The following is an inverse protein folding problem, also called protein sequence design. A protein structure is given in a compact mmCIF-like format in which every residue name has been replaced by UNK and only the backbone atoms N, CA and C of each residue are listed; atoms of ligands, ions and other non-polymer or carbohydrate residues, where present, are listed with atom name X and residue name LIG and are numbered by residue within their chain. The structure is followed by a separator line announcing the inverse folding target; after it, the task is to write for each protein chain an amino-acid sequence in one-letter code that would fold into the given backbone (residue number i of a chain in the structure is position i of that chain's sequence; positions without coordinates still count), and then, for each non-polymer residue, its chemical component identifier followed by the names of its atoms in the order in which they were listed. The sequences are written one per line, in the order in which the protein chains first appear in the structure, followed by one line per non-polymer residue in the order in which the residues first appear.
data_IF_142626660861
#
_entry.id   IF_142626660861
#
_cell.length_a   1.000
_cell.length_b   1.000
_cell.length_c   1.000
_cell.angle_alpha   90.00
_cell.angle_beta   90.00
_cell.angle_gamma   90.00
#
_symmetry.space_group_name_H-M   'P 1'
#
loop_
_entity.id
_entity.type
_entity.pdbx_description
1 polymer ?
#
# COMPACT_ATOMS: atom_id res chain seq x y z
N UNK A 1 -21.42 7.01 -2.70
CA UNK A 1 -20.75 7.06 -1.76
C UNK A 1 -19.30 6.11 -1.96
N UNK A 2 -18.31 6.41 -1.38
CA UNK A 2 -17.24 5.33 -1.80
C UNK A 2 -17.00 3.92 -0.80
N UNK A 3 -17.35 3.12 -0.87
CA UNK A 3 -17.16 1.87 -0.18
C UNK A 3 -15.78 0.91 -0.25
N UNK A 4 -14.84 2.09 -0.11
CA UNK A 4 -13.70 2.07 0.15
C UNK A 4 -13.33 2.47 1.85
N UNK A 5 -12.33 1.04 2.29
CA UNK A 5 -11.90 0.55 3.63
C UNK A 5 -10.05 1.00 3.24
N UNK A 6 -9.76 1.32 4.15
CA UNK A 6 -7.96 1.21 4.46
C UNK A 6 -7.69 -0.44 4.17
N UNK A 7 -6.43 -0.68 3.45
CA UNK A 7 -5.51 -2.23 3.66
C UNK A 7 -5.49 -2.40 5.33
N UNK A 8 -5.29 -1.26 6.12
CA UNK A 8 -5.22 -1.79 7.65
C UNK A 8 -6.66 -2.22 8.11
N UNK A 9 -7.34 -1.59 7.79
CA UNK A 9 -9.16 -1.71 8.52
C UNK A 9 -9.38 -3.25 7.51
N UNK A 10 -8.83 -3.61 6.61
CA UNK A 10 -9.49 -4.74 5.48
C UNK A 10 -8.55 -5.81 6.52
N UNK A 11 -7.29 -5.73 6.79
CA UNK A 11 -6.28 -6.70 7.74
C UNK A 11 -6.91 -6.73 9.33
N UNK A 12 -7.67 -5.77 9.92
CA UNK A 12 -8.08 -6.55 11.45
C UNK A 12 -9.47 -7.01 10.66
N UNK A 13 -10.24 -6.56 9.80
CA UNK A 13 -11.54 -7.30 9.37
C UNK A 13 -10.97 -9.33 9.43
N UNK A 14 -10.37 -9.16 8.20
CA UNK A 14 -9.91 -10.63 8.38
C UNK A 14 -8.98 -11.27 9.26
N UNK A 15 -8.81 -10.62 10.54
CA UNK A 15 -7.92 -11.44 11.85
C UNK A 15 -6.23 -11.71 10.91
N UNK A 16 -5.72 -10.74 9.97
CA UNK A 16 -4.49 -11.05 9.98
C UNK A 16 -3.27 -10.11 9.79
N UNK A 17 -2.34 -10.26 9.96
CA UNK A 17 -1.24 -9.11 9.65
C UNK A 17 -1.50 -8.83 8.34
N UNK A 18 -0.95 -7.54 8.69
CA UNK A 18 -1.04 -6.30 7.65
C UNK A 18 0.27 -7.32 6.58
N UNK A 19 1.03 -7.53 6.89
CA UNK A 19 2.38 -8.47 5.88
C UNK A 19 1.67 -9.54 4.86
N UNK A 20 0.49 -10.15 5.90
CA UNK A 20 -0.11 -11.25 5.53
C UNK A 20 -0.84 -10.95 4.41
N UNK A 21 -1.71 -9.80 4.79
CA UNK A 21 -2.57 -9.67 3.34
C UNK A 21 -1.58 -9.28 2.13
N UNK A 22 -0.99 -8.71 2.38
CA UNK A 22 0.25 -7.85 1.17
C UNK A 22 1.04 -9.28 0.77
N UNK A 23 1.19 -10.40 1.35
CA UNK A 23 1.31 -11.74 0.54
C UNK A 23 0.09 -11.84 -0.14
N UNK A 24 -0.90 -11.85 0.51
CA UNK A 24 -2.29 -12.66 -0.17
C UNK A 24 -2.40 -11.48 -1.43
N UNK A 25 -2.35 -10.06 -1.38
CA UNK A 25 -3.05 -9.82 -2.43
C UNK A 25 -1.81 -9.99 -3.63
N UNK A 26 -0.01 -10.00 -3.43
CA UNK A 26 0.70 -10.41 -4.69
C UNK A 26 0.20 -11.87 -5.45
N UNK A 27 -0.40 -13.04 -4.06
CA UNK A 27 -0.54 -14.15 -5.16
C UNK A 27 -1.96 -14.24 -5.93
N UNK A 28 -2.79 -13.73 -5.47
CA UNK A 28 -3.76 -13.19 -6.53
C UNK A 28 -3.82 -12.08 -7.17
N UNK A 29 -2.67 -11.51 -7.79
CA UNK A 29 -2.68 -10.89 -8.67
C UNK A 29 -3.34 -9.40 -8.32
N UNK A 30 -3.14 -8.52 -6.70
CA UNK A 30 -4.21 -7.62 -6.43
C UNK A 30 -2.84 -6.67 -6.31
N UNK A 31 -2.92 -5.53 -6.66
CA UNK A 31 -2.13 -4.31 -6.46
C UNK A 31 -2.04 -4.11 -4.56
N UNK A 32 -1.32 -4.03 -4.24
CA UNK A 32 -1.49 -3.25 -2.30
C UNK A 32 -1.52 -1.47 -2.41
N UNK A 33 -0.97 -1.01 -3.76
CA UNK A 33 -1.00 -0.15 -3.46
C UNK A 33 -1.87 0.39 -4.57
N UNK A 34 -2.36 1.63 -4.36
CA UNK A 34 -3.60 1.95 -5.70
C UNK A 34 -2.90 2.88 -6.90
N UNK A 35 -2.07 3.51 -6.15
CA UNK A 35 -1.01 4.27 -7.02
C UNK A 35 0.35 3.39 -8.35
N UNK A 36 0.21 4.09 -8.86
CA UNK A 36 1.49 3.18 -10.05
C UNK A 36 3.05 3.37 -9.22
N UNK A 37 3.64 2.62 -9.73
CA UNK A 37 5.04 2.22 -8.99
C UNK A 37 5.80 2.93 -9.60
N UNK A 38 5.27 4.12 -10.48
CA UNK A 38 6.51 5.54 -11.06
C UNK A 38 5.99 6.61 -9.96
N UNK A 39 4.96 6.74 -9.89
CA UNK A 39 4.44 7.42 -9.14
C UNK A 39 4.87 7.28 -7.69
N UNK A 40 5.16 6.02 -6.61
CA UNK A 40 5.71 5.52 -5.73
C UNK A 40 6.72 6.39 -5.64
N UNK A 41 7.48 5.69 -6.35
CA UNK A 41 8.95 6.20 -6.65
C UNK A 41 9.51 7.52 -6.93
N UNK A 42 8.80 8.49 -7.57
CA UNK A 42 8.65 9.94 -7.65
C UNK A 42 8.56 10.63 -6.15
N UNK A 43 7.60 9.94 -5.46
CA UNK A 43 7.16 10.36 -3.84
C UNK A 43 8.49 10.37 -2.92
N UNK A 44 9.18 8.86 -3.22
CA UNK A 44 9.98 8.21 -2.54
C UNK A 44 11.62 9.57 -3.07
N UNK A 45 11.52 9.44 -4.09
CA UNK A 45 12.84 10.76 -4.38
C UNK A 45 12.51 11.96 -3.66
N UNK A 46 11.41 12.32 -3.72
CA UNK A 46 11.08 13.75 -3.24
C UNK A 46 11.25 13.99 -1.84
N UNK A 47 10.57 12.86 -0.89
CA UNK A 47 10.95 12.52 0.53
C UNK A 47 12.69 12.61 0.84
N UNK A 48 13.24 11.74 0.07
CA UNK A 48 14.71 11.67 -0.05
C UNK A 48 15.69 13.24 0.10
N UNK A 49 14.96 14.04 -0.81
CA UNK A 49 15.52 15.11 -1.43
C UNK A 49 15.39 15.84 -0.02
N UNK A 50 14.25 16.16 0.72
CA UNK A 50 13.79 17.01 1.51
C UNK A 50 14.75 16.68 2.27
N UNK A 51 14.65 15.06 3.09
CA UNK A 51 15.64 14.53 4.44
C UNK A 51 16.82 14.94 4.31
N UNK A 52 17.45 14.74 3.01
CA UNK A 52 18.58 15.39 3.05
C UNK A 52 19.15 16.81 3.54
N UNK A 53 18.22 17.92 2.95
CA UNK A 53 18.58 19.16 3.30
C UNK A 53 18.35 19.65 4.80
#
# INVERSE_FOLDING_TARGET
MNNTISHGRAAEILGMKKTELIALYSQIGLNYFNSDIEELLEDADTISKIRSK
#
